data_IF_414711937430
#
_entry.id   IF_414711937430
#
_cell.length_a   1.000
_cell.length_b   1.000
_cell.length_c   1.000
_cell.angle_alpha   90.00
_cell.angle_beta   90.00
_cell.angle_gamma   90.00
#
_symmetry.space_group_name_H-M   'P 1'
#
loop_
_entity.id
_entity.type
_entity.pdbx_description
1 polymer ?
#
# COMPACT_ATOMS: atom_id res chain seq x y z
N UNK A 1 11.57 -22.21 -6.25
CA UNK A 1 11.01 -20.67 -6.33
C UNK A 1 12.31 -19.94 -6.77
N UNK A 2 11.79 -18.58 -7.38
CA UNK A 2 12.85 -17.66 -8.05
C UNK A 2 12.75 -16.69 -7.00
N UNK A 3 13.73 -15.74 -6.87
CA UNK A 3 13.68 -14.55 -5.88
C UNK A 3 13.41 -13.26 -6.87
N UNK A 4 12.76 -11.92 -6.04
CA UNK A 4 13.04 -11.09 -6.83
C UNK A 4 14.42 -10.46 -7.10
N UNK A 5 14.47 -9.60 -7.70
CA UNK A 5 15.82 -8.66 -8.15
C UNK A 5 16.05 -8.01 -7.10
N UNK A 6 17.24 -7.68 -6.96
CA UNK A 6 17.58 -6.65 -6.24
C UNK A 6 18.37 -5.18 -6.74
N UNK A 7 17.30 -5.45 -8.26
CA UNK A 7 17.79 -3.76 -8.70
C UNK A 7 16.43 -3.36 -8.60
N UNK A 8 16.41 -1.39 -8.36
CA UNK A 8 15.22 -0.70 -8.53
C UNK A 8 14.97 -1.11 -9.85
N UNK A 9 13.62 -0.73 -10.36
CA UNK A 9 12.67 -0.32 -11.48
C UNK A 9 11.34 -0.03 -11.19
N UNK A 10 11.41 1.23 -11.48
CA UNK A 10 9.94 1.76 -12.06
C UNK A 10 9.31 0.88 -13.12
N UNK A 11 8.11 0.81 -12.33
CA UNK A 11 6.98 -0.57 -13.29
C UNK A 11 5.52 0.29 -13.32
N UNK A 12 4.85 0.60 -14.67
CA UNK A 12 3.91 0.50 -14.33
C UNK A 12 2.71 -0.55 -14.60
N UNK A 13 1.56 -0.38 -13.68
CA UNK A 13 0.50 -1.42 -13.57
C UNK A 13 -0.80 -1.09 -14.24
N UNK A 14 -1.67 -2.40 -14.31
CA UNK A 14 -3.05 -1.95 -15.22
C UNK A 14 -3.63 -0.48 -14.82
N UNK A 15 -3.88 -0.46 -13.25
CA UNK A 15 -4.55 0.63 -12.84
C UNK A 15 -3.75 2.11 -13.09
N UNK A 16 -2.75 1.91 -14.60
CA UNK A 16 -1.95 2.96 -14.81
C UNK A 16 -1.29 4.02 -13.62
N UNK A 17 -0.49 3.31 -12.65
CA UNK A 17 0.00 3.67 -11.51
C UNK A 17 1.44 3.05 -11.81
N UNK A 18 2.56 3.71 -11.10
CA UNK A 18 3.76 3.83 -11.10
C UNK A 18 4.62 3.44 -10.26
N UNK A 19 4.96 2.14 -9.99
CA UNK A 19 5.25 1.97 -8.49
C UNK A 19 7.06 1.91 -8.72
N UNK A 20 7.27 2.27 -7.42
CA UNK A 20 9.03 1.92 -7.69
C UNK A 20 9.09 1.36 -6.12
N UNK A 21 9.27 0.57 -5.96
CA UNK A 21 9.09 -0.63 -4.90
C UNK A 21 10.67 -0.61 -3.89
N UNK A 22 11.29 -0.39 -3.13
CA UNK A 22 12.25 -0.46 -2.40
C UNK A 22 12.50 -1.46 -2.07
N UNK A 23 11.52 -2.27 -1.30
CA UNK A 23 11.35 -3.85 -1.19
C UNK A 23 10.67 -4.67 -1.70
N UNK A 24 10.45 -5.44 -2.26
CA UNK A 24 9.83 -6.67 -2.86
C UNK A 24 9.50 -7.66 -1.74
N UNK A 25 8.54 -8.68 -1.69
CA UNK A 25 8.02 -9.63 -0.58
C UNK A 25 8.06 -9.18 0.27
N UNK A 26 7.08 -9.87 1.32
CA UNK A 26 6.73 -9.62 2.54
C UNK A 26 7.21 -10.52 3.84
N UNK A 27 7.75 -10.27 4.10
CA UNK A 27 8.26 -11.75 5.23
C UNK A 27 7.27 -11.73 6.21
N UNK A 28 6.99 -10.45 6.89
CA UNK A 28 6.63 -10.16 8.02
C UNK A 28 5.07 -10.69 7.92
N UNK A 29 3.91 -10.06 6.77
CA UNK A 29 2.66 -10.29 6.06
C UNK A 29 2.82 -11.86 6.08
N UNK A 30 3.95 -12.76 5.74
CA UNK A 30 3.59 -14.29 5.67
C UNK A 30 3.57 -15.15 6.69
N UNK A 31 4.81 -14.21 7.40
CA UNK A 31 4.66 -14.46 9.38
C UNK A 31 3.41 -14.48 10.20
N UNK A 32 2.77 -13.24 9.57
CA UNK A 32 1.47 -13.18 10.08
C UNK A 32 0.49 -13.91 9.47
N UNK A 33 0.15 -14.42 8.47
CA UNK A 33 -0.56 -15.07 8.04
C UNK A 33 0.00 -15.71 6.60
N UNK A 34 -0.39 -16.97 6.62
CA UNK A 34 0.56 -17.56 5.62
C UNK A 34 0.13 -17.79 3.74
N UNK A 35 -1.20 -16.46 3.95
CA UNK A 35 -2.05 -16.33 2.57
C UNK A 35 -1.80 -14.72 2.51
N UNK A 36 -0.70 -14.47 3.39
CA UNK A 36 -0.39 -12.70 3.55
C UNK A 36 -1.98 -11.86 4.07
N UNK A 37 -1.79 -11.26 3.59
CA UNK A 37 -2.87 -9.98 4.68
C UNK A 37 -4.33 -10.43 4.08
N UNK A 38 -5.35 -10.25 4.95
CA UNK A 38 -6.47 -10.87 5.04
C UNK A 38 -7.02 -12.11 4.39
N UNK A 39 -6.35 -13.20 4.38
CA UNK A 39 -6.14 -14.19 3.95
C UNK A 39 -5.89 -14.47 2.55
N UNK A 40 -5.68 -13.25 1.48
CA UNK A 40 -6.11 -13.50 0.08
C UNK A 40 -5.08 -11.94 -0.29
N UNK A 41 -3.87 -12.14 0.13
CA UNK A 41 -2.64 -11.04 -0.53
C UNK A 41 -2.42 -11.33 -1.94
N UNK A 42 -2.99 -10.14 -2.48
CA UNK A 42 -3.05 -10.01 -4.12
C UNK A 42 -1.17 -10.02 -4.41
N UNK A 43 -0.29 -9.23 -4.15
CA UNK A 43 0.87 -9.11 -4.32
C UNK A 43 1.84 -10.74 -4.07
N UNK A 44 0.95 -11.54 -2.98
CA UNK A 44 1.48 -13.20 -2.95
C UNK A 44 1.07 -14.06 -3.91
N UNK A 45 -0.76 -13.71 -4.16
CA UNK A 45 -1.13 -14.67 -5.38
C UNK A 45 -0.63 -14.20 -6.76
N UNK A 46 -0.14 -13.16 -7.24
CA UNK A 46 0.91 -12.86 -7.82
C UNK A 46 1.97 -13.33 -7.89
N UNK A 47 2.82 -13.42 -6.96
CA UNK A 47 4.05 -13.58 -6.81
C UNK A 47 4.27 -15.57 -7.11
N UNK A 48 3.54 -16.45 -6.30
CA UNK A 48 3.01 -17.29 -6.11
C UNK A 48 2.91 -18.22 -8.12
N UNK A 49 1.72 -17.37 -8.56
CA UNK A 49 1.59 -17.40 -9.81
C UNK A 49 2.90 -16.91 -10.61
N UNK A 50 3.89 -16.40 -10.52
CA UNK A 50 5.01 -16.22 -11.54
C UNK A 50 6.17 -16.92 -11.27
N UNK A 51 6.31 -18.26 -10.29
CA UNK A 51 7.28 -18.73 -9.26
C UNK A 51 7.75 -18.28 -8.48
N UNK A 52 7.73 -16.95 -8.25
CA UNK A 52 8.44 -15.76 -7.15
C UNK A 52 8.03 -16.00 -5.67
N UNK A 53 9.65 -16.35 -4.82
CA UNK A 53 9.24 -16.69 -3.35
C UNK A 53 8.99 -14.84 -3.01
N UNK A 54 7.68 -15.07 -2.49
CA UNK A 54 7.48 -13.73 -1.91
C UNK A 54 7.78 -13.87 -0.12
N UNK A 55 8.05 -15.05 0.75
CA UNK A 55 8.44 -15.15 1.71
C UNK A 55 9.72 -13.91 2.17
N UNK A 56 10.43 -13.90 1.40
CA UNK A 56 12.14 -13.47 1.26
C UNK A 56 11.56 -11.12 1.34
N UNK A 57 11.74 -10.59 2.27
CA UNK A 57 12.32 -9.01 1.70
C UNK A 57 13.24 -8.66 1.14
N UNK A 58 12.57 -8.86 -0.19
CA UNK A 58 14.20 -8.30 -0.79
C UNK A 58 14.58 -6.78 -1.40
N UNK A 59 15.75 -6.07 -0.29
CA UNK A 59 15.96 -4.84 -0.64
C UNK A 59 16.20 -4.53 -2.01
N UNK A 60 15.87 -3.41 -2.45
CA UNK A 60 16.42 -3.02 -3.81
C UNK A 60 17.36 -1.90 -4.18
N UNK A 61 18.32 -2.35 -4.57
CA UNK A 61 19.57 -0.47 -4.53
C UNK A 61 19.32 -0.70 -6.35
N UNK A 62 19.74 0.81 -6.47
CA UNK A 62 20.15 0.99 -7.86
C UNK A 62 21.97 0.51 -8.45
N UNK A 63 22.12 0.16 -9.66
CA UNK A 63 22.90 -0.35 -10.01
C UNK A 63 24.55 0.58 -9.83
N UNK A 64 24.03 1.46 -10.36
CA UNK A 64 24.95 2.73 -10.58
C UNK A 64 24.51 4.17 -10.79
N UNK A 65 25.12 5.14 -10.56
CA UNK A 65 24.37 6.53 -10.78
C UNK A 65 23.88 6.43 -11.94
N UNK A 66 24.60 6.40 -13.64
CA UNK A 66 23.91 5.89 -14.89
C UNK A 66 22.36 5.25 -14.55
N UNK A 67 22.30 4.29 -13.99
CA UNK A 67 20.94 3.73 -13.16
C UNK A 67 20.04 4.84 -12.88
N UNK A 68 20.66 5.07 -11.60
CA UNK A 68 19.67 6.19 -10.92
C UNK A 68 19.37 7.00 -11.60
N UNK A 69 20.16 7.93 -12.32
CA UNK A 69 20.02 9.06 -13.24
C UNK A 69 18.59 8.50 -14.45
N UNK A 70 18.92 7.61 -15.17
CA UNK A 70 17.73 6.92 -15.68
C UNK A 70 15.99 6.79 -15.07
N UNK A 71 16.42 6.08 -13.68
CA UNK A 71 15.13 5.88 -12.73
C UNK A 71 14.53 7.65 -12.73
N UNK A 72 15.38 8.47 -12.54
CA UNK A 72 14.90 9.56 -12.10
C UNK A 72 14.45 10.30 -13.40
N UNK A 73 14.93 10.40 -14.73
CA UNK A 73 14.54 10.81 -16.23
C UNK A 73 13.18 9.92 -16.37
N UNK A 74 12.77 8.85 -16.03
CA UNK A 74 11.20 8.28 -16.54
C UNK A 74 10.53 8.75 -15.22
N UNK A 75 11.11 8.80 -14.30
CA UNK A 75 9.54 9.95 -12.90
C UNK A 75 9.45 11.07 -13.40
N UNK A 76 10.64 11.84 -13.99
CA UNK A 76 9.97 12.96 -14.62
C UNK A 76 8.96 13.18 -15.73
N UNK A 77 9.30 11.94 -16.48
CA UNK A 77 8.26 11.88 -17.66
C UNK A 77 6.81 11.34 -17.31
N UNK A 78 6.73 11.24 -16.30
CA UNK A 78 5.39 10.53 -16.18
C UNK A 78 4.57 11.18 -15.70
N UNK A 79 3.23 11.34 -16.49
CA UNK A 79 1.78 12.21 -16.59
C UNK A 79 1.30 11.34 -15.68
N UNK A 80 1.87 11.81 -14.22
CA UNK A 80 1.44 11.29 -12.90
C UNK A 80 1.51 12.11 -12.29
N UNK A 81 0.64 12.75 -10.75
CA UNK A 81 1.51 13.82 -9.79
C UNK A 81 2.29 13.06 -8.36
N UNK A 82 1.84 11.38 -8.66
CA UNK A 82 3.12 10.43 -7.93
C UNK A 82 3.35 8.97 -8.19
N UNK A 83 4.91 8.54 -7.76
CA UNK A 83 4.81 7.35 -7.38
C UNK A 83 4.81 6.66 -6.30
N UNK A 84 3.99 5.05 -6.36
CA UNK A 84 4.41 4.55 -5.19
C UNK A 84 5.41 3.97 -4.62
N UNK A 85 5.09 3.54 -3.71
CA UNK A 85 6.10 2.03 -3.10
C UNK A 85 5.10 1.68 -2.33
N UNK A 86 5.29 0.37 -1.95
CA UNK A 86 4.88 -0.63 -1.20
C UNK A 86 3.48 -1.51 -2.03
N UNK A 87 3.93 -1.95 -3.39
CA UNK A 87 2.64 -2.99 -4.43
C UNK A 87 3.16 -3.94 -4.53
N UNK A 88 4.21 -4.01 -4.33
CA UNK A 88 4.53 -5.96 -4.21
C UNK A 88 5.55 -5.95 -3.19
N UNK A 89 5.45 -5.66 -2.04
CA UNK A 89 6.04 -5.67 -0.85
C UNK A 89 5.68 -4.41 -0.13
N UNK A 90 6.62 -4.23 1.45
CA UNK A 90 6.16 -3.45 2.28
C UNK A 90 7.11 -2.69 2.24
N UNK A 91 7.32 -1.14 2.21
CA UNK A 91 9.00 -0.93 2.99
C UNK A 91 9.29 -0.45 4.43
N UNK A 92 7.88 -1.03 5.04
CA UNK A 92 8.15 -1.52 6.49
C UNK A 92 9.42 -2.53 6.85
N UNK A 93 9.22 -3.02 5.96
CA UNK A 93 10.39 -4.55 6.26
C UNK A 93 11.65 -3.81 6.71
N UNK A 94 12.19 -2.75 5.94
CA UNK A 94 13.52 -2.02 6.14
C UNK A 94 12.99 -0.25 5.69
N UNK A 95 13.03 0.59 6.98
CA UNK A 95 12.73 1.79 6.91
C UNK A 95 14.38 2.56 6.51
N UNK A 96 15.16 1.96 7.37
CA UNK A 96 16.44 2.42 6.57
C UNK A 96 16.76 2.12 5.63
N UNK A 97 16.80 1.39 4.65
CA UNK A 97 16.64 1.47 3.15
C UNK A 97 15.82 1.87 2.56
N UNK A 98 14.51 2.33 2.72
CA UNK A 98 13.16 3.01 2.41
C UNK A 98 13.64 4.02 2.10
N UNK A 99 14.19 4.47 3.31
CA UNK A 99 14.84 6.18 3.38
C UNK A 99 15.94 6.63 2.40
N UNK A 100 16.79 5.66 2.47
CA UNK A 100 17.87 5.84 1.87
C UNK A 100 17.74 6.01 0.29
N UNK A 101 16.78 4.73 -0.25
CA UNK A 101 16.57 5.03 -1.36
C UNK A 101 15.81 6.68 -2.08
N UNK A 102 14.85 6.35 -1.41
CA UNK A 102 13.68 7.88 -1.29
C UNK A 102 14.87 9.37 -1.29
N UNK A 103 16.06 9.27 -0.33
CA UNK A 103 17.16 10.35 -0.01
C UNK A 103 17.97 10.56 -1.79
N UNK A 104 18.19 9.28 -2.24
CA UNK A 104 19.18 9.26 -3.42
C UNK A 104 18.25 9.60 -4.46
N UNK A 105 17.10 9.48 -4.44
CA UNK A 105 16.10 10.00 -5.65
C UNK A 105 16.22 11.32 -5.92
N UNK A 106 16.32 12.17 -4.71
CA UNK A 106 16.27 13.59 -4.08
C UNK A 106 17.55 13.86 -4.46
N UNK A 107 18.69 13.34 -4.63
CA UNK A 107 20.21 14.26 -4.65
C UNK A 107 20.00 13.94 -6.94
N UNK A 108 19.88 15.19 -6.62
CA UNK A 108 19.93 15.95 -8.07
C UNK A 108 20.11 17.51 -8.05
N UNK A 109 21.30 18.09 -8.63
CA UNK A 109 21.75 19.56 -8.71
C UNK A 109 20.76 20.50 -8.93
N UNK A 110 19.74 19.88 -10.63
CA UNK A 110 18.77 20.64 -11.60
C UNK A 110 17.51 20.72 -10.79
N UNK A 111 16.99 19.45 -10.43
CA UNK A 111 15.58 19.39 -10.10
C UNK A 111 15.61 18.68 -8.74
N UNK A 112 15.46 18.75 -7.55
CA UNK A 112 15.13 18.16 -6.54
C UNK A 112 13.62 16.96 -6.62
N UNK A 113 13.38 16.35 -7.42
CA UNK A 113 12.60 14.91 -6.81
C UNK A 113 11.99 14.74 -5.35
N UNK A 114 10.60 15.52 -5.21
CA UNK A 114 10.46 14.93 -3.86
C UNK A 114 10.82 15.83 -3.00
N UNK A 115 11.15 17.09 -3.55
CA UNK A 115 11.11 18.09 -2.67
C UNK A 115 9.51 18.67 -1.74
N UNK A 116 9.85 19.09 -0.60
CA UNK A 116 8.58 19.72 0.10
C UNK A 116 8.45 20.91 -1.73
N UNK A 117 8.43 21.12 -2.19
CA UNK A 117 7.99 21.94 -3.27
C UNK A 117 7.86 21.44 -4.45
N UNK A 118 7.93 20.28 -4.45
CA UNK A 118 7.95 19.17 -6.04
C UNK A 118 6.59 19.25 -5.98
N UNK A 119 6.30 19.15 -7.09
CA UNK A 119 4.68 18.78 -7.71
C UNK A 119 4.51 17.22 -8.02
N UNK A 120 5.48 16.46 -8.13
CA UNK A 120 5.57 14.75 -7.89
C UNK A 120 5.75 14.69 -6.05
N UNK A 121 4.67 13.63 -5.83
CA UNK A 121 5.13 12.54 -4.38
C UNK A 121 5.12 11.71 -4.50
N UNK A 122 6.02 10.75 -3.67
CA UNK A 122 5.48 9.65 -3.55
C UNK A 122 4.84 9.50 -2.24
N UNK A 123 3.68 8.16 -2.82
CA UNK A 123 2.85 7.60 -1.79
C UNK A 123 3.42 6.37 -1.48
N UNK A 124 3.31 6.29 0.00
CA UNK A 124 3.94 4.75 0.55
C UNK A 124 2.80 4.40 1.43
N UNK A 125 2.89 3.07 0.34
CA UNK A 125 1.95 2.10 0.85
C UNK A 125 2.17 1.13 1.92
N UNK A 126 1.82 0.80 2.88
CA UNK A 126 2.49 0.13 4.72
C UNK A 126 1.35 -0.21 5.43
N UNK A 127 1.76 -1.68 5.97
CA UNK A 127 1.20 -2.37 7.18
C UNK A 127 1.96 -1.42 8.96
N UNK A 128 3.03 -0.88 8.65
CA UNK A 128 4.19 -0.83 9.47
C UNK A 128 4.27 -2.45 10.56
N UNK A 129 5.13 -3.25 9.50
CA UNK A 129 5.38 -4.07 10.08
C UNK A 129 6.29 -4.01 11.21
N UNK A 130 7.35 -3.32 11.01
CA UNK A 130 8.47 -2.74 11.67
C UNK A 130 7.75 -1.11 11.70
N UNK A 131 8.23 -0.71 13.05
CA UNK A 131 7.74 0.82 13.01
C UNK A 131 9.05 1.66 13.18
N UNK A 132 8.84 2.96 12.41
CA UNK A 132 9.42 4.50 12.37
C UNK A 132 10.01 4.75 13.82
N UNK A 133 11.54 4.83 13.73
CA UNK A 133 12.05 5.74 14.46
C UNK A 133 11.53 7.18 14.64
N UNK A 134 11.79 7.88 15.39
CA UNK A 134 11.48 9.28 15.88
C UNK A 134 12.63 10.41 14.24
N UNK A 135 13.58 9.68 14.60
CA UNK A 135 14.76 9.99 13.62
C UNK A 135 14.26 9.62 12.25
N UNK A 136 13.80 8.60 11.94
CA UNK A 136 13.26 8.21 10.66
C UNK A 136 12.34 9.12 9.81
N UNK A 137 10.99 9.65 11.65
CA UNK A 137 10.21 10.65 10.83
C UNK A 137 10.42 12.25 10.62
N UNK A 138 11.44 12.32 11.25
CA UNK A 138 12.44 13.81 11.09
C UNK A 138 13.30 13.92 9.71
N UNK A 139 13.76 12.51 9.30
CA UNK A 139 14.33 12.83 8.22
C UNK A 139 13.32 12.16 6.65
N UNK A 140 12.10 11.46 7.16
CA UNK A 140 10.77 12.02 6.13
C UNK A 140 10.29 13.07 5.96
N UNK A 141 9.95 13.83 7.10
CA UNK A 141 9.23 15.24 6.45
C UNK A 141 10.40 15.84 5.90
N UNK A 142 11.13 15.96 5.69
CA UNK A 142 12.18 16.59 4.27
C UNK A 142 11.96 16.50 3.19
N UNK A 143 10.61 15.54 2.93
CA UNK A 143 10.08 14.70 1.34
C UNK A 143 8.67 15.07 1.24
N UNK A 144 8.52 15.31 0.37
CA UNK A 144 6.98 15.43 0.16
C UNK A 144 6.41 14.00 -0.58
N UNK A 145 5.92 13.56 1.01
CA UNK A 145 5.38 11.90 1.00
C UNK A 145 4.12 11.71 1.33
N UNK A 146 3.04 11.31 1.09
CA UNK A 146 1.53 10.34 1.63
C UNK A 146 1.89 9.04 2.11
N UNK A 147 1.64 9.17 3.17
CA UNK A 147 1.59 7.75 3.72
C UNK A 147 0.03 7.27 4.02
N UNK A 148 0.02 6.02 3.02
CA UNK A 148 -0.90 5.52 3.43
C UNK A 148 -1.08 3.88 4.08
N UNK A 149 -1.35 4.50 5.32
CA UNK A 149 -1.39 3.00 6.60
C UNK A 149 -2.78 2.56 5.84
N UNK A 150 -2.21 1.00 5.77
CA UNK A 150 -2.98 0.00 5.10
C UNK A 150 -3.70 -0.96 6.02
N UNK A 151 -5.11 -0.24 6.66
CA UNK A 151 -5.79 -0.94 7.71
C UNK A 151 -7.22 -1.75 7.49
N UNK A 152 -7.73 -2.81 8.34
CA UNK A 152 -9.04 -3.56 8.08
C UNK A 152 -9.52 -3.81 9.41
N UNK A 153 -10.98 -3.59 9.63
CA UNK A 153 -11.49 -4.73 10.29
C UNK A 153 -11.17 -6.48 10.51
N UNK A 154 -10.68 -6.91 9.21
CA UNK A 154 -10.20 -8.26 9.22
C UNK A 154 -9.09 -8.49 9.66
N UNK A 155 -8.39 -7.33 10.33
CA UNK A 155 -7.12 -7.78 10.87
C UNK A 155 -7.09 -7.80 12.94
N UNK A 156 -6.40 -7.94 12.97
CA UNK A 156 -6.22 -8.36 14.59
C UNK A 156 -6.31 -7.24 15.33
N UNK A 157 -6.82 -7.63 16.28
CA UNK A 157 -6.98 -6.32 17.68
C UNK A 157 -5.59 -5.33 17.19
N UNK A 158 -4.56 -6.20 17.66
CA UNK A 158 -2.85 -5.69 17.74
C UNK A 158 -2.45 -5.08 16.95
N UNK A 159 -2.47 -5.44 15.62
CA UNK A 159 -2.42 -4.72 14.01
C UNK A 159 -3.35 -3.80 13.83
N UNK A 160 -4.57 -3.74 14.23
CA UNK A 160 -5.58 -2.55 14.32
C UNK A 160 -4.45 -1.46 14.68
N UNK A 161 -4.67 -1.85 16.16
CA UNK A 161 -4.08 -0.65 17.35
C UNK A 161 -2.63 0.27 16.79
N UNK A 162 -1.55 -0.97 16.30
CA UNK A 162 -0.50 -0.46 15.87
C UNK A 162 -0.57 0.51 14.88
N UNK A 163 -1.60 0.04 13.62
CA UNK A 163 -1.45 0.89 12.48
C UNK A 163 -2.13 1.86 12.86
N UNK A 164 -3.22 2.45 14.02
CA UNK A 164 -3.99 3.38 14.44
C UNK A 164 -2.91 4.21 14.86
N UNK A 165 -2.08 3.84 15.55
CA UNK A 165 -1.03 4.60 16.79
C UNK A 165 0.12 5.17 15.71
N UNK A 166 0.25 4.38 14.98
CA UNK A 166 1.35 4.68 13.50
C UNK A 166 0.74 5.57 12.57
N UNK A 167 -0.08 5.54 12.21
CA UNK A 167 -1.42 6.72 11.35
C UNK A 167 -1.10 7.95 12.09
N UNK A 168 -1.47 8.04 13.41
CA UNK A 168 -1.31 9.36 14.43
C UNK A 168 -0.02 9.96 14.74
N UNK A 169 0.56 9.07 14.60
CA UNK A 169 2.04 8.77 14.91
C UNK A 169 2.84 10.10 13.42
N UNK A 170 2.49 9.62 12.77
CA UNK A 170 3.24 10.41 10.97
C UNK A 170 2.44 11.58 10.54
N UNK A 171 1.45 11.62 11.41
CA UNK A 171 0.51 12.81 10.83
C UNK A 171 1.44 14.21 10.81
N UNK A 172 2.29 15.00 12.06
CA UNK A 172 2.88 16.22 12.09
C UNK A 172 4.08 16.15 11.50
N UNK A 173 4.58 14.89 10.59
CA UNK A 173 5.91 14.59 9.60
C UNK A 173 5.24 14.92 7.95
N UNK A 174 4.34 14.21 7.84
CA UNK A 174 4.05 13.80 6.50
C UNK A 174 2.89 13.58 6.65
N UNK A 175 2.01 13.96 5.17
CA UNK A 175 0.73 13.72 4.94
C UNK A 175 0.13 12.50 5.42
N UNK A 176 -0.47 11.65 6.11
CA UNK A 176 -1.08 10.54 6.71
C UNK A 176 -2.50 10.07 6.54
N UNK A 177 -2.46 9.34 5.65
CA UNK A 177 -3.89 9.00 5.22
C UNK A 177 -4.03 6.81 5.89
N UNK A 178 -5.67 7.54 6.49
CA UNK A 178 -5.52 6.16 6.95
C UNK A 178 -6.55 5.33 5.31
N UNK A 179 -5.74 4.28 4.75
CA UNK A 179 -6.24 3.73 3.96
C UNK A 179 -7.11 2.07 4.10
N UNK A 180 -8.55 2.42 4.51
CA UNK A 180 -8.87 1.10 5.18
C UNK A 180 -9.35 0.18 3.66
N UNK A 181 -9.37 -1.29 4.43
CA UNK A 181 -9.73 -1.95 3.31
C UNK A 181 -10.68 -2.31 3.80
N UNK A 182 -12.08 -2.20 3.59
CA UNK A 182 -13.20 -2.35 3.74
C UNK A 182 -13.92 -2.96 3.20
N UNK A 183 -15.20 -3.92 3.98
CA UNK A 183 -16.00 -5.01 3.38
C UNK A 183 -17.27 -4.89 3.65
N UNK A 184 -18.35 -5.47 2.99
CA UNK A 184 -19.87 -5.49 3.29
C UNK A 184 -20.18 -6.46 4.31
N UNK A 185 -19.59 -6.29 5.57
CA UNK A 185 -20.06 -7.47 6.89
C UNK A 185 -21.47 -7.61 6.80
N UNK A 186 -21.53 -9.00 6.77
CA UNK A 186 -22.82 -9.87 7.19
C UNK A 186 -23.24 -10.01 8.82
N UNK A 187 -23.99 -9.28 9.03
CA UNK A 187 -24.10 -8.86 10.51
C UNK A 187 -24.92 -9.48 10.81
N UNK A 188 -25.65 -10.80 10.39
CA UNK A 188 -26.60 -11.79 10.89
C UNK A 188 -25.57 -12.57 11.38
N UNK A 189 -24.57 -12.95 11.21
CA UNK A 189 -23.52 -13.44 11.24
C UNK A 189 -22.60 -13.00 12.76
N UNK A 190 -22.91 -13.36 14.06
CA UNK A 190 -21.91 -13.10 14.94
C UNK A 190 -20.38 -12.53 15.00
N UNK A 191 -19.67 -13.05 14.01
CA UNK A 191 -18.49 -12.09 13.96
C UNK A 191 -18.64 -11.55 13.00
N UNK A 192 -18.95 -11.12 11.96
CA UNK A 192 -19.27 -10.52 10.92
C UNK A 192 -19.92 -9.31 11.56
N UNK A 193 -21.02 -9.06 12.18
CA UNK A 193 -21.60 -7.92 13.56
C UNK A 193 -20.32 -7.12 14.08
N UNK A 194 -19.48 -8.02 14.98
CA UNK A 194 -18.26 -7.59 15.55
C UNK A 194 -17.61 -7.13 14.40
N UNK A 195 -16.91 -7.26 13.16
CA UNK A 195 -15.90 -6.82 12.56
C UNK A 195 -16.77 -5.28 11.96
N UNK A 196 -18.35 -5.51 11.10
CA UNK A 196 -18.66 -4.06 11.25
C UNK A 196 -18.77 -2.94 11.77
N UNK A 197 -18.97 -3.36 13.38
CA UNK A 197 -18.75 -2.33 14.46
C UNK A 197 -16.92 -1.92 14.53
N UNK A 198 -16.53 -2.82 14.36
CA UNK A 198 -14.93 -2.26 14.01
C UNK A 198 -14.45 -1.11 13.29
N UNK A 199 -14.94 -1.56 11.57
CA UNK A 199 -15.36 -0.60 10.54
C UNK A 199 -15.44 0.36 10.86
N UNK A 200 -16.97 0.40 11.45
CA UNK A 200 -17.55 1.54 11.76
C UNK A 200 -16.47 2.82 12.53
N UNK A 201 -15.82 1.92 13.83
CA UNK A 201 -14.54 2.65 14.36
C UNK A 201 -13.80 3.52 13.68
N UNK A 202 -13.72 2.86 12.29
CA UNK A 202 -12.09 2.86 11.70
C UNK A 202 -12.22 3.94 11.07
N UNK A 203 -13.86 4.29 9.95
CA UNK A 203 -14.41 5.40 9.69
C UNK A 203 -14.79 6.78 10.27
N UNK A 204 -14.61 6.56 11.55
CA UNK A 204 -14.56 8.28 12.29
C UNK A 204 -13.08 8.82 12.64
N UNK A 205 -12.35 8.26 11.81
CA UNK A 205 -10.88 8.94 11.22
C UNK A 205 -11.18 9.96 10.46
N UNK A 206 -10.11 10.90 10.68
CA UNK A 206 -10.09 12.11 9.06
C UNK A 206 -8.95 11.41 8.01
N UNK A 207 -8.94 11.86 7.05
CA UNK A 207 -8.23 11.52 6.33
C UNK A 207 -8.02 10.19 5.51
N UNK A 208 -9.56 9.98 5.21
CA UNK A 208 -9.68 8.17 4.87
C UNK A 208 -9.85 7.98 3.42
N UNK A 209 -9.16 7.21 2.99
CA UNK A 209 -9.64 6.56 1.81
C UNK A 209 -10.25 5.19 1.95
N UNK A 210 -11.81 4.71 1.83
CA UNK A 210 -12.20 3.77 1.41
C UNK A 210 -11.57 2.74 0.20
N UNK A 211 -10.92 1.12 0.03
CA UNK A 211 -10.78 0.27 -0.39
C UNK A 211 -11.20 -0.76 -0.73
N UNK A 212 -12.01 -1.15 -1.80
CA UNK A 212 -12.33 -2.75 -1.49
C UNK A 212 -11.75 -3.71 -1.56
N UNK A 213 -12.47 -4.40 -0.24
CA UNK A 213 -11.44 -6.04 -0.69
C UNK A 213 -11.99 -6.74 -1.80
N UNK A 214 -11.00 -7.60 -2.30
CA UNK A 214 -11.75 -8.69 -3.34
C UNK A 214 -10.92 -9.82 -2.89
N UNK A 215 -11.77 -10.54 -2.51
CA UNK A 215 -11.58 -11.80 -2.11
C UNK A 215 -11.62 -12.51 -3.36
N UNK A 216 -11.05 -14.01 -3.15
CA UNK A 216 -11.42 -15.11 -3.59
C UNK A 216 -12.27 -16.11 -3.04
N UNK A 217 -13.07 -16.91 -3.98
CA UNK A 217 -14.30 -17.67 -3.66
C UNK A 217 -13.66 -18.36 -2.34
N UNK A 218 -12.25 -18.87 -2.24
CA UNK A 218 -12.22 -19.63 -1.45
C UNK A 218 -11.70 -19.09 0.12
N UNK A 219 -11.61 -17.93 0.15
CA UNK A 219 -11.26 -16.67 1.17
C UNK A 219 -12.05 -16.92 2.29
N UNK A 220 -11.21 -17.55 4.01
CA UNK A 220 -12.16 -17.70 4.82
C UNK A 220 -13.20 -16.87 5.21
N UNK A 221 -13.34 -15.37 5.16
CA UNK A 221 -14.10 -14.60 5.63
C UNK A 221 -15.84 -15.10 4.52
N UNK A 222 -15.28 -15.27 2.79
CA UNK A 222 -16.52 -15.60 2.57
C UNK A 222 -17.22 -17.42 2.71
N UNK A 223 -16.00 -17.99 2.82
CA UNK A 223 -16.63 -18.99 3.12
C UNK A 223 -17.57 -19.08 4.13
N UNK A 224 -17.58 -18.80 5.56
CA UNK A 224 -17.96 -18.94 6.44
C UNK A 224 -19.17 -17.60 6.80
N UNK A 225 -19.22 -16.54 5.53
CA UNK A 225 -20.72 -16.16 5.22
C UNK A 225 -20.23 -14.91 6.55
N UNK A 226 -18.92 -14.45 6.75
CA UNK A 226 -18.83 -13.26 7.32
C UNK A 226 -18.81 -12.07 6.59
N UNK A 227 -18.73 -11.77 5.49
CA UNK A 227 -18.92 -10.95 4.83
C UNK A 227 -19.17 -11.29 3.14
N UNK A 228 -20.52 -10.36 2.66
CA UNK A 228 -20.95 -10.76 1.72
C UNK A 228 -20.28 -9.78 0.53
N UNK A 229 -20.72 -10.83 -0.35
CA UNK A 229 -19.60 -10.21 -2.05
C UNK A 229 -20.60 -10.57 -3.13
N UNK A 230 -20.03 -9.86 -4.22
CA UNK A 230 -20.62 -9.84 -5.23
C UNK A 230 -19.85 -9.29 -6.78
N UNK A 231 -20.46 -10.41 -7.96
CA UNK A 231 -19.24 -10.31 -8.82
C UNK A 231 -19.63 -8.50 -9.24
N UNK A 232 -18.27 -7.95 -9.88
CA UNK A 232 -18.98 -6.63 -10.55
C UNK A 232 -17.48 -5.90 -10.89
N UNK A 233 -17.69 -4.95 -12.09
CA UNK A 233 -16.62 -4.82 -12.74
C UNK A 233 -15.71 -3.64 -11.66
N UNK A 234 -14.11 -4.51 -11.70
CA UNK A 234 -12.99 -3.83 -11.52
C UNK A 234 -11.98 -3.97 -12.49
N UNK A 235 -11.49 -2.16 -12.61
CA UNK A 235 -11.43 -1.91 -13.94
C UNK A 235 -12.09 -2.41 -15.43
N UNK A 236 -11.29 -3.31 -16.23
CA UNK A 236 -11.42 -4.08 -17.66
C UNK A 236 -12.02 -5.68 -17.20
N UNK A 237 -11.87 -5.80 -16.04
CA UNK A 237 -12.29 -7.39 -15.52
C UNK A 237 -13.88 -7.69 -14.37
N UNK A 238 -14.32 -8.56 -14.31
CA UNK A 238 -15.10 -8.79 -13.53
C UNK A 238 -14.62 -9.88 -12.26
N UNK A 239 -14.65 -9.22 -10.88
CA UNK A 239 -14.28 -9.67 -10.04
C UNK A 239 -15.33 -9.95 -8.73
N UNK A 240 -14.58 -11.07 -7.69
CA UNK A 240 -15.94 -10.91 -6.46
C UNK A 240 -15.13 -9.73 -5.41
N UNK A 241 -16.24 -9.26 -5.47
CA UNK A 241 -15.79 -7.73 -4.19
C UNK A 241 -16.69 -7.91 -3.38
N UNK A 242 -16.06 -7.03 -1.83
CA UNK A 242 -16.77 -6.92 -0.43
C UNK A 242 -16.89 -5.74 -0.48
N UNK A 243 -18.21 -5.28 -0.75
CA UNK A 243 -18.24 -3.45 -1.03
C UNK A 243 -18.49 -2.92 0.16
N UNK A 244 -18.16 -2.28 1.20
CA UNK A 244 -18.71 -1.24 2.26
C UNK A 244 -19.91 0.14 1.31
N UNK A 245 -18.64 0.85 1.21
CA UNK A 245 -19.46 2.05 0.29
C UNK A 245 -19.87 1.14 -1.25
N UNK A 246 -21.16 1.54 -2.19
CA UNK A 246 -21.47 1.27 -3.11
C UNK A 246 -20.75 1.97 -3.99
N UNK A 247 -20.56 3.40 -3.51
CA UNK A 247 -19.80 4.58 -4.40
C UNK A 247 -17.62 4.49 -4.08
N UNK A 248 -17.63 3.33 -3.50
CA UNK A 248 -16.40 2.98 -3.25
C UNK A 248 -15.04 3.13 -5.14
N UNK A 249 -14.22 3.52 -5.48
CA UNK A 249 -13.80 3.70 -6.25
C UNK A 249 -13.13 2.47 -6.69
N UNK A 250 -13.32 1.78 -7.91
CA UNK A 250 -12.84 0.27 -8.68
C UNK A 250 -11.78 0.58 -10.35
N UNK A 251 -11.74 2.05 -10.35
CA UNK A 251 -11.57 1.88 -11.84
C UNK A 251 -9.94 2.37 -11.81
N UNK A 252 -9.33 2.42 -13.19
CA UNK A 252 -8.20 3.09 -13.05
C UNK A 252 -7.67 4.45 -12.18
N UNK A 253 -6.51 4.69 -12.16
CA UNK A 253 -6.28 5.75 -10.56
C UNK A 253 -5.98 7.25 -11.49
N UNK A 254 -6.04 6.96 -12.81
CA UNK A 254 -6.34 8.41 -13.35
C UNK A 254 -7.68 8.85 -13.45
N UNK A 255 -8.45 8.30 -13.06
CA UNK A 255 -10.10 8.78 -12.59
C UNK A 255 -10.62 8.59 -11.16
N UNK A 256 -9.13 8.55 -10.66
CA UNK A 256 -9.50 8.69 -8.95
C UNK A 256 -9.85 9.53 -8.50
N UNK A 257 -10.84 9.99 -7.71
CA UNK A 257 -10.78 11.34 -7.31
C UNK A 257 -9.95 11.71 -5.99
N UNK A 258 -9.50 10.58 -5.32
CA UNK A 258 -9.00 10.93 -3.89
C UNK A 258 -7.45 11.03 -4.49
N UNK A 259 -6.90 10.23 -5.49
CA UNK A 259 -5.39 10.40 -5.85
C UNK A 259 -4.38 9.50 -5.08
N UNK A 260 -4.66 8.88 -4.08
CA UNK A 260 -4.11 7.64 -3.41
C UNK A 260 -4.21 9.19 -2.24
N UNK A 261 -4.81 9.84 -2.13
CA UNK A 261 -4.99 10.73 -0.47
C UNK A 261 -4.16 12.31 -0.89
N UNK A 262 -3.77 12.35 -2.10
CA UNK A 262 -3.04 13.65 -2.82
C UNK A 262 -4.72 14.76 -2.45
N UNK A 263 -5.17 14.46 -2.69
CA UNK A 263 -6.72 15.13 -2.91
C UNK A 263 -7.65 15.13 -1.57
N UNK A 264 -7.17 14.82 -0.55
CA UNK A 264 -7.90 14.67 0.83
C UNK A 264 -7.13 15.85 1.62
#
# INVERSE_FOLDING_TARGET
MRTYKEIISLSNNERGIWDLDTIKGCKSGLLNNEKGCYNDCYAYKTAKRYGIDFSKSIERNFIDEKHRLEIIRQIEKIDMPFIRIGCAGDPSENWEHTIKIISELRRNNQLSLFDISSTKQIVIITRHWKELTDLQLIELSKYNLVFNTSISALDNFELIDKSLKQYNRIKPYVKSILRIVSCDFNEENKEGKRMAEIQRKLFKNENIIDTVFRPSKNNYFVKNEIIKTKKSAFMKSTQLLSKYNKKTFTGKCENCLEMCGLNL
#
